data_IF_411736045063
#
_entry.id   IF_411736045063
#
_cell.length_a   1.000
_cell.length_b   1.000
_cell.length_c   1.000
_cell.angle_alpha   90.00
_cell.angle_beta   90.00
_cell.angle_gamma   90.00
#
_symmetry.space_group_name_H-M   'P 1'
#
loop_
_entity.id
_entity.type
_entity.pdbx_description
1 polymer ?
#
# COMPACT_ATOMS: atom_id res chain seq x y z
N UNK A 1 28.10 1.04 -14.19
CA UNK A 1 27.62 1.92 -13.46
C UNK A 1 26.74 1.71 -12.92
N UNK A 2 27.31 1.05 -11.49
CA UNK A 2 26.09 0.19 -10.90
C UNK A 2 25.60 1.54 -9.64
N UNK A 3 24.35 1.86 -9.42
CA UNK A 3 23.92 2.81 -8.96
C UNK A 3 23.04 2.31 -8.17
N UNK A 4 24.01 1.86 -6.68
CA UNK A 4 24.04 1.14 -5.84
C UNK A 4 22.48 2.06 -5.00
N UNK A 5 21.77 1.45 -4.83
CA UNK A 5 20.66 1.93 -4.48
C UNK A 5 20.52 2.10 -2.63
N UNK A 6 21.08 3.10 -2.06
CA UNK A 6 21.34 3.30 -0.82
C UNK A 6 20.14 2.76 -0.08
N UNK A 7 20.56 1.40 0.28
CA UNK A 7 19.63 0.90 1.37
C UNK A 7 19.63 1.81 2.70
N UNK A 8 18.84 2.10 3.34
CA UNK A 8 18.77 2.39 5.20
C UNK A 8 19.17 1.08 5.86
N UNK A 9 20.52 1.22 6.35
CA UNK A 9 20.51 -0.11 6.68
C UNK A 9 20.29 0.58 8.33
N UNK A 10 19.42 0.27 8.92
CA UNK A 10 19.30 0.20 10.12
C UNK A 10 20.24 -0.77 11.11
N UNK A 11 21.04 -0.36 12.02
CA UNK A 11 21.75 -1.26 12.81
C UNK A 11 21.05 -1.52 13.32
N UNK A 12 20.24 -3.04 13.94
CA UNK A 12 20.05 -3.58 15.20
C UNK A 12 20.68 -4.38 16.28
N UNK A 13 20.30 -4.64 17.01
CA UNK A 13 20.90 -5.61 17.95
C UNK A 13 20.64 -7.25 17.61
N UNK A 14 20.66 -8.17 17.63
CA UNK A 14 20.58 -9.12 17.16
C UNK A 14 20.77 -10.34 18.75
N UNK A 15 20.12 -9.78 19.61
CA UNK A 15 19.77 -10.83 20.67
C UNK A 15 19.38 -12.47 20.52
N UNK A 16 18.96 -12.71 18.64
CA UNK A 16 19.31 -14.47 18.80
C UNK A 16 20.64 -15.12 18.63
N UNK A 17 21.65 -14.29 18.69
CA UNK A 17 22.90 -14.59 18.43
C UNK A 17 23.51 -13.77 19.24
N UNK A 18 23.15 -13.33 20.58
CA UNK A 18 23.78 -13.14 21.43
C UNK A 18 24.26 -14.11 22.44
N UNK A 19 25.81 -13.81 23.12
CA UNK A 19 26.88 -14.87 23.37
C UNK A 19 26.60 -14.37 25.13
N UNK A 20 25.02 -15.29 25.54
CA UNK A 20 25.07 -14.77 27.01
C UNK A 20 25.91 -14.98 27.95
N UNK A 21 26.81 -15.88 27.81
CA UNK A 21 27.90 -17.07 28.84
C UNK A 21 28.83 -15.61 28.67
N UNK A 22 29.38 -14.83 28.14
CA UNK A 22 30.59 -13.78 27.71
C UNK A 22 29.53 -12.79 28.15
N UNK A 23 28.24 -12.32 27.99
CA UNK A 23 27.21 -11.37 28.65
C UNK A 23 27.07 -10.81 30.53
N UNK A 24 27.24 -12.16 30.83
CA UNK A 24 27.82 -12.95 32.23
C UNK A 24 28.59 -12.46 32.59
N UNK A 25 30.20 -13.09 32.15
CA UNK A 25 30.94 -12.87 32.26
C UNK A 25 31.86 -11.58 33.03
N UNK A 26 31.39 -10.70 31.66
CA UNK A 26 32.19 -8.95 31.50
C UNK A 26 31.29 -8.46 32.49
N UNK A 27 29.69 -8.81 33.33
CA UNK A 27 29.47 -8.11 33.90
C UNK A 27 29.90 -8.26 35.38
N UNK A 28 29.73 -9.98 35.50
CA UNK A 28 30.26 -10.39 36.79
C UNK A 28 31.98 -10.12 37.35
N UNK A 29 32.84 -9.66 36.29
CA UNK A 29 34.06 -9.24 36.61
C UNK A 29 34.37 -7.88 36.92
N UNK A 30 33.26 -7.10 37.12
CA UNK A 30 33.33 -5.34 37.00
C UNK A 30 32.94 -5.41 38.45
N UNK A 31 34.21 -4.70 39.23
CA UNK A 31 34.02 -4.25 40.65
C UNK A 31 33.40 -3.78 41.26
N UNK A 32 31.88 -4.26 41.23
CA UNK A 32 30.42 -3.46 41.65
C UNK A 32 30.46 -2.73 43.13
N UNK A 33 31.13 -2.84 43.62
CA UNK A 33 30.78 -2.55 45.25
C UNK A 33 32.23 -1.42 45.36
N UNK A 34 33.50 -1.17 44.47
CA UNK A 34 33.93 -0.45 44.12
C UNK A 34 34.04 0.95 43.37
N UNK A 35 32.96 0.51 42.45
CA UNK A 35 32.57 1.28 41.35
C UNK A 35 31.59 2.07 41.99
N UNK A 36 30.20 2.12 42.59
CA UNK A 36 29.36 2.32 43.27
C UNK A 36 29.27 3.02 44.53
N UNK A 37 30.73 2.48 45.44
CA UNK A 37 30.95 3.14 46.42
C UNK A 37 30.97 4.72 46.37
N UNK A 38 30.35 5.33 47.47
CA UNK A 38 30.02 6.67 47.55
C UNK A 38 29.53 7.42 46.43
N UNK A 39 28.86 6.82 45.51
CA UNK A 39 27.92 7.32 44.69
C UNK A 39 26.28 7.33 44.86
N UNK A 40 25.39 8.48 44.81
CA UNK A 40 24.13 8.31 44.73
C UNK A 40 23.24 7.42 44.29
N UNK A 41 22.26 7.34 44.18
CA UNK A 41 21.67 6.26 43.55
C UNK A 41 21.39 6.91 41.79
N UNK A 42 21.03 7.84 41.89
CA UNK A 42 20.93 8.14 39.68
C UNK A 42 22.32 8.13 39.54
N UNK A 43 23.73 8.25 40.34
CA UNK A 43 24.86 8.43 39.67
C UNK A 43 25.07 6.69 39.52
N UNK A 44 24.84 5.65 40.41
CA UNK A 44 25.31 4.25 40.59
C UNK A 44 24.47 3.90 39.30
N UNK A 45 22.77 4.48 39.09
CA UNK A 45 22.13 3.85 37.99
C UNK A 45 22.94 4.67 36.44
N UNK A 46 23.38 5.64 36.13
CA UNK A 46 23.86 6.19 34.94
C UNK A 46 25.15 5.31 34.82
N UNK A 47 25.96 4.35 35.97
CA UNK A 47 27.40 4.08 35.53
C UNK A 47 26.77 2.54 35.15
N UNK A 48 25.80 2.02 35.64
CA UNK A 48 25.09 0.86 35.60
C UNK A 48 25.06 0.17 34.21
N UNK A 49 24.37 1.65 33.68
CA UNK A 49 23.48 1.86 31.95
C UNK A 49 24.77 1.63 31.25
N UNK A 50 25.66 2.31 31.36
CA UNK A 50 26.59 2.70 30.72
C UNK A 50 27.55 1.41 30.26
N UNK A 51 27.93 0.78 31.83
CA UNK A 51 28.75 -0.37 31.90
C UNK A 51 27.76 -1.31 31.18
N UNK A 52 26.52 -1.89 31.24
CA UNK A 52 25.77 -2.73 30.86
C UNK A 52 25.77 -2.45 28.92
N UNK A 53 25.49 -1.01 28.87
CA UNK A 53 25.24 -0.90 27.20
C UNK A 53 27.00 -1.61 26.43
N UNK A 54 28.12 -0.79 27.35
CA UNK A 54 29.31 -1.61 26.94
C UNK A 54 29.28 -2.96 26.35
N UNK A 55 28.83 -3.96 27.75
CA UNK A 55 29.29 -5.43 27.77
C UNK A 55 28.26 -5.71 26.72
N UNK A 56 26.70 -5.08 25.86
CA UNK A 56 25.60 -5.33 25.62
C UNK A 56 26.10 -5.22 23.95
N UNK A 57 27.08 -4.01 23.63
CA UNK A 57 27.92 -4.25 22.74
C UNK A 57 29.02 -5.48 21.99
N UNK A 58 29.81 -5.63 23.23
CA UNK A 58 30.88 -6.63 22.98
C UNK A 58 30.26 -7.84 22.79
N UNK A 59 29.07 -8.66 23.80
CA UNK A 59 27.87 -9.92 23.55
C UNK A 59 27.04 -9.94 22.62
N UNK A 60 26.54 -8.69 21.98
CA UNK A 60 25.30 -8.78 21.27
C UNK A 60 25.71 -8.21 19.66
N UNK A 61 25.94 -9.15 18.83
CA UNK A 61 26.08 -8.65 17.75
C UNK A 61 25.08 -7.91 16.91
N UNK A 62 25.29 -6.93 15.99
CA UNK A 62 25.13 -5.62 15.22
C UNK A 62 24.28 -6.75 14.05
N UNK A 63 22.94 -6.53 14.06
CA UNK A 63 22.36 -6.92 12.59
C UNK A 63 22.44 -5.83 11.44
N UNK A 64 22.69 -6.10 10.29
CA UNK A 64 22.29 -5.17 9.60
C UNK A 64 20.45 -6.16 8.91
N UNK A 65 19.88 -5.22 9.15
CA UNK A 65 18.56 -5.56 8.42
C UNK A 65 17.98 -4.79 7.25
N UNK A 66 18.19 -4.95 6.49
CA UNK A 66 18.37 -4.83 4.77
C UNK A 66 16.65 -4.62 4.96
N UNK A 67 16.05 -3.43 4.75
CA UNK A 67 14.41 -3.55 4.45
C UNK A 67 14.36 -4.71 3.28
N UNK A 68 13.41 -5.49 3.74
CA UNK A 68 12.48 -6.73 2.78
C UNK A 68 12.58 -6.17 1.42
N UNK A 69 13.07 -6.87 0.23
CA UNK A 69 13.57 -6.19 -0.69
C UNK A 69 11.59 -6.44 -1.48
N UNK A 70 11.22 -5.12 -1.94
CA UNK A 70 10.12 -5.12 -1.71
C UNK A 70 9.57 -6.01 -3.76
N UNK A 71 9.09 -6.99 -3.85
CA UNK A 71 8.66 -7.84 -4.58
C UNK A 71 8.80 -7.02 -5.60
N UNK A 72 9.45 -7.45 -6.38
CA UNK A 72 9.22 -6.60 -8.08
C UNK A 72 7.68 -7.33 -8.58
N UNK A 73 7.20 -6.10 -8.85
CA UNK A 73 6.07 -6.23 -9.65
C UNK A 73 6.61 -6.90 -11.21
N UNK A 74 5.23 -7.63 -11.39
CA UNK A 74 5.21 -8.38 -12.34
C UNK A 74 5.43 -8.01 -13.85
N UNK A 75 4.77 -6.81 -14.13
CA UNK A 75 5.08 -6.24 -15.11
C UNK A 75 6.29 -5.42 -15.38
N UNK A 76 6.66 -4.95 -14.59
CA UNK A 76 7.75 -4.18 -14.17
C UNK A 76 9.08 -4.60 -14.67
N UNK A 77 9.54 -4.20 -16.48
CA UNK A 77 10.60 -4.71 -17.28
C UNK A 77 11.96 -3.79 -16.56
N UNK A 78 13.11 -3.95 -16.72
CA UNK A 78 14.74 -2.91 -16.22
C UNK A 78 14.39 -2.04 -16.80
N UNK A 79 13.87 -1.90 -18.53
CA UNK A 79 14.08 -0.59 -19.25
C UNK A 79 12.51 0.62 -18.89
N UNK A 80 11.72 -0.39 -18.37
CA UNK A 80 10.60 0.33 -17.66
C UNK A 80 10.93 1.13 -16.68
N UNK A 81 11.70 0.88 -15.66
CA UNK A 81 12.50 1.32 -14.46
C UNK A 81 13.21 2.04 -14.55
N UNK A 82 14.45 2.18 -15.45
CA UNK A 82 15.07 3.22 -16.24
C UNK A 82 14.15 4.31 -16.64
N UNK A 83 13.37 3.86 -17.40
CA UNK A 83 12.54 5.32 -17.86
C UNK A 83 12.02 5.94 -16.69
N UNK A 84 11.36 5.56 -16.18
CA UNK A 84 10.79 5.84 -14.97
C UNK A 84 11.60 6.61 -14.12
N UNK A 85 13.15 6.17 -13.55
CA UNK A 85 14.41 6.95 -13.14
C UNK A 85 14.16 7.69 -13.92
N UNK A 86 14.05 8.29 -15.03
CA UNK A 86 14.70 9.45 -15.67
C UNK A 86 13.47 10.71 -15.67
N UNK A 87 12.34 10.34 -15.67
CA UNK A 87 10.81 11.06 -15.33
C UNK A 87 11.47 11.49 -14.18
N UNK A 88 11.53 10.73 -13.26
CA UNK A 88 11.74 11.09 -11.69
C UNK A 88 12.73 12.50 -11.46
N UNK A 89 14.14 11.99 -12.08
CA UNK A 89 14.76 12.89 -12.24
C UNK A 89 14.95 13.90 -12.97
N UNK A 90 13.55 13.78 -13.74
CA UNK A 90 13.52 15.38 -14.61
C UNK A 90 12.95 16.62 -13.70
N UNK A 91 11.58 15.41 -13.35
CA UNK A 91 10.98 16.11 -11.98
C UNK A 91 11.24 16.65 -11.32
N UNK A 92 12.43 16.62 -10.58
CA UNK A 92 13.46 17.18 -9.69
C UNK A 92 14.40 18.05 -10.60
N UNK A 93 14.67 18.20 -11.71
CA UNK A 93 15.16 19.51 -12.45
C UNK A 93 14.42 20.40 -12.43
N UNK A 94 13.22 20.59 -12.99
CA UNK A 94 11.94 20.91 -13.28
C UNK A 94 11.86 21.68 -12.00
N UNK A 95 11.76 21.06 -10.68
CA UNK A 95 11.43 21.88 -9.38
C UNK A 95 12.15 22.80 -9.38
N UNK A 96 13.55 22.26 -8.97
CA UNK A 96 14.92 23.46 -8.92
C UNK A 96 15.06 24.41 -10.74
N UNK A 97 13.92 24.23 -11.32
CA UNK A 97 14.29 25.80 -12.45
C UNK A 97 14.84 25.53 -13.30
N UNK A 98 15.36 24.30 -13.58
CA UNK A 98 17.10 23.96 -14.69
C UNK A 98 16.16 23.19 -16.01
N UNK A 99 14.70 22.56 -16.27
CA UNK A 99 14.27 22.09 -17.13
C UNK A 99 12.92 23.16 -16.93
N UNK A 100 12.33 22.89 -18.55
CA UNK A 100 10.76 22.93 -18.73
C UNK A 100 9.80 21.91 -18.23
N UNK A 101 8.47 22.61 -17.79
CA UNK A 101 7.65 21.75 -17.53
C UNK A 101 7.32 20.77 -18.45
N UNK A 102 7.08 21.24 -20.28
CA UNK A 102 6.71 20.55 -21.33
C UNK A 102 7.42 19.37 -21.46
N UNK A 103 8.86 19.52 -21.21
CA UNK A 103 9.18 17.86 -21.55
C UNK A 103 9.18 17.17 -20.44
N UNK A 104 8.96 17.71 -19.42
CA UNK A 104 8.66 16.55 -18.45
C UNK A 104 6.84 15.67 -18.59
N UNK A 105 6.32 16.52 -18.78
CA UNK A 105 4.74 16.19 -19.12
C UNK A 105 5.09 15.27 -20.37
N UNK A 106 5.61 15.36 -21.43
CA UNK A 106 5.77 14.36 -22.29
C UNK A 106 6.39 13.25 -22.10
N UNK A 107 7.57 13.02 -21.45
CA UNK A 107 8.26 12.22 -21.15
C UNK A 107 7.34 11.34 -19.84
N UNK A 108 6.73 11.97 -19.10
CA UNK A 108 5.38 11.56 -17.99
C UNK A 108 4.48 10.75 -18.56
N UNK A 109 3.94 11.56 -19.86
CA UNK A 109 2.98 10.72 -20.74
C UNK A 109 3.45 9.23 -21.24
N UNK A 110 4.70 9.48 -22.25
CA UNK A 110 5.24 8.39 -22.13
C UNK A 110 5.03 6.97 -21.33
N UNK A 111 5.80 7.88 -20.30
CA UNK A 111 5.78 6.54 -19.28
C UNK A 111 4.89 5.92 -18.47
N UNK A 112 3.43 6.83 -18.52
CA UNK A 112 2.71 6.40 -18.25
C UNK A 112 1.95 4.92 -19.26
N UNK A 113 1.83 5.76 -20.43
CA UNK A 113 1.47 4.44 -21.84
C UNK A 113 2.14 3.37 -21.43
N UNK A 114 3.50 3.48 -21.57
CA UNK A 114 4.34 2.01 -21.34
C UNK A 114 4.26 1.49 -20.09
N UNK A 115 3.41 2.20 -18.92
CA UNK A 115 3.36 1.46 -17.90
C UNK A 115 1.56 0.79 -17.83
N UNK A 116 1.09 0.99 -18.89
CA UNK A 116 -0.20 0.71 -19.43
C UNK A 116 -0.48 -0.33 -20.52
N UNK A 117 0.56 -0.41 -21.40
CA UNK A 117 1.22 -1.89 -22.49
C UNK A 117 1.84 -2.67 -21.25
N UNK A 118 2.49 -2.25 -20.66
CA UNK A 118 3.62 -3.26 -19.75
C UNK A 118 2.46 -4.06 -18.59
N UNK A 119 1.39 -3.67 -18.25
CA UNK A 119 -0.06 -3.98 -16.86
C UNK A 119 -0.71 -4.98 -18.22
N UNK A 120 -1.36 -4.41 -19.19
CA UNK A 120 -2.27 -5.14 -20.14
C UNK A 120 -1.20 -6.62 -20.64
N UNK A 121 -0.10 -6.05 -21.24
CA UNK A 121 0.79 -7.32 -21.85
C UNK A 121 0.36 -8.76 -20.62
N UNK A 122 0.96 -8.16 -18.83
CA UNK A 122 0.90 -9.14 -18.20
C UNK A 122 -0.53 -9.59 -17.83
N UNK A 123 -1.45 -8.79 -18.07
CA UNK A 123 -3.13 -9.42 -17.94
C UNK A 123 -3.22 -10.25 -19.20
N UNK A 124 -2.92 -10.51 -20.23
CA UNK A 124 -2.93 -10.99 -21.82
C UNK A 124 -2.06 -12.35 -21.51
N UNK A 125 -0.71 -11.92 -20.76
CA UNK A 125 -0.55 -13.44 -20.57
C UNK A 125 -0.71 -14.21 -19.64
N UNK A 126 -1.35 -13.83 -18.37
CA UNK A 126 -2.31 -14.74 -17.06
C UNK A 126 -3.60 -15.21 -17.95
N UNK A 127 -4.41 -14.67 -18.99
CA UNK A 127 -5.50 -15.08 -19.41
C UNK A 127 -5.26 -15.95 -20.48
N UNK A 128 -3.48 -15.52 -21.57
CA UNK A 128 -3.79 -17.40 -22.00
C UNK A 128 -3.09 -18.73 -21.16
N UNK A 129 -2.31 -17.88 -20.60
CA UNK A 129 -2.01 -19.29 -19.39
C UNK A 129 -3.14 -19.75 -18.15
N UNK A 130 -4.42 -19.13 -18.25
CA UNK A 130 -5.40 -19.24 -17.44
C UNK A 130 -5.47 -21.21 -17.35
N UNK A 131 -4.95 -21.82 -18.20
CA UNK A 131 -5.59 -23.47 -19.02
C UNK A 131 -4.61 -24.22 -17.99
N UNK A 132 -3.04 -23.34 -18.18
CA UNK A 132 -1.49 -23.75 -17.46
C UNK A 132 -1.48 -23.58 -16.18
N UNK A 133 -2.01 -22.58 -15.81
CA UNK A 133 -1.44 -21.94 -14.45
C UNK A 133 -2.59 -20.97 -13.75
N UNK A 134 -3.84 -21.96 -13.75
CA UNK A 134 -4.90 -21.46 -12.85
C UNK A 134 -4.89 -20.62 -12.05
N UNK A 135 -3.63 -21.20 -11.19
CA UNK A 135 -3.23 -20.60 -9.45
C UNK A 135 -2.71 -19.17 -9.87
N UNK A 136 -2.03 -18.58 -10.94
CA UNK A 136 -1.28 -17.68 -11.20
C UNK A 136 -2.42 -16.70 -11.39
N UNK A 137 -3.94 -16.69 -12.64
CA UNK A 137 -4.83 -15.89 -12.87
C UNK A 137 -5.32 -15.59 -11.77
N UNK A 138 -5.87 -16.75 -10.74
CA UNK A 138 -6.34 -16.18 -9.31
C UNK A 138 -6.16 -15.88 -8.19
N UNK A 139 -4.69 -15.64 -8.41
CA UNK A 139 -4.31 -14.86 -7.22
C UNK A 139 -3.99 -13.45 -7.86
N UNK A 140 -3.65 -13.47 -9.47
CA UNK A 140 -3.84 -12.09 -9.98
C UNK A 140 -4.76 -10.94 -9.51
N UNK A 141 -6.12 -11.85 -9.87
CA UNK A 141 -7.64 -11.39 -9.58
C UNK A 141 -8.03 -10.57 -7.73
N UNK A 142 -7.78 -11.98 -7.46
CA UNK A 142 -7.81 -11.35 -5.64
C UNK A 142 -7.28 -10.49 -5.27
N UNK A 143 -5.63 -10.76 -5.74
CA UNK A 143 -4.92 -8.96 -5.27
C UNK A 143 -5.31 -8.06 -6.07
N UNK A 144 -6.12 -7.79 -7.34
CA UNK A 144 -6.71 -6.65 -8.11
C UNK A 144 -7.86 -6.21 -6.89
N UNK A 145 -9.19 -7.55 -6.61
CA UNK A 145 -10.20 -7.62 -6.64
C UNK A 145 -10.30 -7.19 -4.87
N UNK A 146 -9.22 -6.52 -4.46
CA UNK A 146 -8.91 -6.14 -2.70
C UNK A 146 -10.74 -5.65 -2.35
N UNK A 147 -11.14 -6.67 -1.94
CA UNK A 147 -12.22 -6.73 -0.94
C UNK A 147 -11.74 -5.62 0.04
N UNK A 148 -11.98 -4.32 -0.12
CA UNK A 148 -12.17 -3.35 1.06
C UNK A 148 -12.98 -4.34 1.50
N UNK A 149 -12.87 -4.95 2.98
CA UNK A 149 -13.71 -5.68 3.93
C UNK A 149 -14.56 -4.88 4.18
N UNK A 150 -15.47 -3.81 3.50
CA UNK A 150 -16.60 -3.14 3.91
C UNK A 150 -17.41 -3.88 4.40
N UNK A 151 -17.06 -4.49 6.00
CA UNK A 151 -17.87 -4.99 6.96
C UNK A 151 -18.05 -3.10 7.47
N UNK A 152 -18.60 -2.24 6.84
CA UNK A 152 -19.38 -1.30 7.87
C UNK A 152 -20.61 -2.24 7.89
N UNK A 153 -20.81 -2.27 9.45
CA UNK A 153 -20.99 -2.90 10.60
C UNK A 153 -22.59 -2.19 10.17
N UNK A 154 -23.49 -2.82 9.64
CA UNK A 154 -24.99 -2.94 9.63
C UNK A 154 -25.10 -2.20 10.87
N UNK A 155 -25.76 -1.20 11.15
CA UNK A 155 -26.23 -0.94 12.44
C UNK A 155 -27.87 -1.17 12.30
N UNK A 156 -28.76 -1.62 13.35
CA UNK A 156 -29.78 -1.74 13.06
C UNK A 156 -30.29 -0.19 13.53
N UNK A 157 -31.40 0.11 13.23
CA UNK A 157 -31.79 1.81 13.90
C UNK A 157 -31.72 1.94 15.33
N UNK A 158 -31.62 0.71 16.17
CA UNK A 158 -31.73 0.62 17.44
C UNK A 158 -29.99 0.86 17.91
N UNK A 159 -29.04 0.94 17.12
CA UNK A 159 -27.32 0.87 17.61
C UNK A 159 -26.94 -0.56 17.51
N UNK A 160 -27.55 -1.90 17.46
CA UNK A 160 -26.94 -3.00 17.47
C UNK A 160 -26.01 -3.23 16.51
N UNK A 161 -25.03 -3.97 16.39
CA UNK A 161 -24.47 -4.74 15.52
C UNK A 161 -25.40 -6.06 14.87
N UNK A 162 -25.67 -6.02 13.52
CA UNK A 162 -26.33 -6.80 12.68
C UNK A 162 -25.44 -8.02 12.55
N UNK A 163 -25.80 -9.03 13.15
CA UNK A 163 -24.97 -10.15 12.92
C UNK A 163 -25.42 -11.50 11.71
N UNK A 164 -26.32 -11.67 10.95
CA UNK A 164 -27.35 -12.73 10.70
C UNK A 164 -26.78 -11.80 9.41
N UNK A 165 -27.11 -12.55 8.27
CA UNK A 165 -27.32 -12.78 6.89
C UNK A 165 -28.80 -11.62 6.81
N UNK A 166 -29.55 -12.38 7.15
CA UNK A 166 -30.83 -12.39 7.27
C UNK A 166 -31.27 -10.71 7.51
N UNK A 167 -30.70 -10.58 8.25
CA UNK A 167 -30.93 -8.97 9.27
C UNK A 167 -30.83 -7.93 8.38
N UNK A 168 -29.34 -8.38 8.07
CA UNK A 168 -28.45 -7.60 7.06
C UNK A 168 -29.52 -6.81 5.74
N UNK A 169 -29.86 -7.85 5.02
CA UNK A 169 -31.03 -8.21 3.93
C UNK A 169 -32.35 -7.19 4.16
N UNK A 170 -32.56 -7.37 5.29
CA UNK A 170 -33.93 -6.65 6.15
C UNK A 170 -33.54 -4.96 5.99
N UNK A 171 -32.31 -4.97 6.59
CA UNK A 171 -32.09 -3.37 7.19
C UNK A 171 -32.10 -3.16 5.88
N UNK A 172 -30.88 -3.23 4.63
CA UNK A 172 -30.78 -2.77 2.91
C UNK A 172 -31.98 -2.96 2.81
N UNK A 173 -32.97 -3.63 2.31
CA UNK A 173 -34.58 -3.83 1.80
C UNK A 173 -35.46 -2.82 2.49
N UNK A 174 -35.07 -2.28 3.74
CA UNK A 174 -35.54 -1.36 4.24
C UNK A 174 -35.28 0.06 3.69
N UNK A 175 -33.80 0.31 3.70
CA UNK A 175 -33.33 1.28 3.05
C UNK A 175 -33.83 1.82 2.46
N UNK A 176 -33.55 0.73 0.95
CA UNK A 176 -34.09 0.74 -0.44
C UNK A 176 -35.55 1.45 -0.63
N UNK A 177 -36.12 0.69 0.18
CA UNK A 177 -38.06 1.26 0.19
C UNK A 177 -38.13 2.58 0.13
N UNK A 178 -37.50 2.65 1.97
CA UNK A 178 -37.41 4.23 2.01
C UNK A 178 -37.11 5.23 1.04
N UNK A 179 -36.08 4.85 0.20
CA UNK A 179 -35.71 6.14 -0.67
C UNK A 179 -36.53 5.89 -1.93
N UNK A 180 -37.03 5.09 -2.39
CA UNK A 180 -37.92 5.05 -3.65
C UNK A 180 -39.72 4.88 -3.45
N UNK A 181 -39.53 4.73 -1.85
CA UNK A 181 -41.46 5.18 -1.63
C UNK A 181 -41.73 6.77 -1.39
N UNK A 182 -40.49 7.42 -1.49
CA UNK A 182 -41.28 8.97 -1.28
C UNK A 182 -41.49 9.57 -2.89
N UNK A 183 -42.62 9.82 -3.23
CA UNK A 183 -43.10 10.85 -4.12
C UNK A 183 -43.91 9.87 -5.31
N UNK A 184 -45.04 8.78 -5.19
CA UNK A 184 -46.04 8.64 -5.62
C UNK A 184 -47.45 9.59 -5.55
N UNK A 185 -47.08 10.82 -5.62
CA UNK A 185 -48.49 11.56 -5.84
C UNK A 185 -48.60 12.10 -6.95
N UNK A 186 -47.73 11.87 -7.96
CA UNK A 186 -47.85 12.51 -9.42
C UNK A 186 -47.06 11.11 -10.28
N UNK A 187 -48.01 9.89 -10.30
CA UNK A 187 -47.72 9.18 -11.45
C UNK A 187 -48.72 10.39 -12.62
N UNK A 188 -48.34 10.42 -13.84
CA UNK A 188 -48.75 10.56 -15.02
C UNK A 188 -48.95 9.03 -15.47
N UNK A 189 -50.43 8.86 -16.08
CA UNK A 189 -50.31 7.29 -16.69
C UNK A 189 -49.81 7.05 -17.87
N UNK A 190 -48.64 6.15 -17.09
CA UNK A 190 -47.37 5.46 -18.27
C UNK A 190 -48.56 4.10 -18.52
N UNK A 191 -49.20 4.02 -19.92
CA UNK A 191 -50.02 3.35 -20.32
C UNK A 191 -48.82 2.21 -20.61
N UNK A 192 -49.17 1.25 -20.01
CA UNK A 192 -48.56 -0.35 -20.92
C UNK A 192 -48.12 -0.18 -22.23
N UNK A 193 -47.31 -0.08 -22.54
CA UNK A 193 -46.92 0.23 -24.03
C UNK A 193 -45.97 -1.34 -24.04
N UNK A 194 -46.20 -2.55 -24.66
CA UNK A 194 -45.40 -3.71 -24.87
C UNK A 194 -44.49 -2.93 -26.09
N UNK A 195 -43.63 -2.80 -26.51
CA UNK A 195 -42.68 -2.71 -27.83
C UNK A 195 -41.34 -3.71 -27.47
N UNK A 196 -41.30 -4.86 -27.91
CA UNK A 196 -40.20 -5.30 -29.12
C UNK A 196 -39.35 -4.19 -30.06
N UNK A 197 -37.98 -4.39 -29.73
CA UNK A 197 -37.40 -3.05 -31.12
C UNK A 197 -35.81 -2.92 -30.95
N UNK A 198 -35.17 -3.82 -31.26
CA UNK A 198 -33.65 -3.41 -31.69
C UNK A 198 -33.47 -2.19 -32.32
N UNK A 199 -32.87 -1.35 -31.78
CA UNK A 199 -31.29 -0.64 -32.46
C UNK A 199 -30.99 0.26 -32.61
N UNK A 200 -29.31 0.62 -32.34
CA UNK A 200 -28.88 1.03 -33.12
C UNK A 200 -28.48 2.78 -33.01
N UNK A 201 -27.59 3.27 -31.85
CA UNK A 201 -26.72 4.34 -32.57
C UNK A 201 -27.50 5.43 -32.30
N UNK A 202 -27.08 5.79 -31.01
CA UNK A 202 -27.45 7.82 -31.25
C UNK A 202 -25.42 8.21 -30.49
N UNK A 203 -24.69 9.19 -31.28
CA UNK A 203 -23.85 9.96 -31.04
C UNK A 203 -23.83 10.75 -30.04
N UNK A 204 -22.99 11.10 -29.30
CA UNK A 204 -22.41 12.24 -28.16
C UNK A 204 -23.00 13.94 -28.74
N UNK A 205 -23.68 14.76 -28.40
CA UNK A 205 -24.24 15.64 -28.68
C UNK A 205 -22.92 16.76 -28.53
N UNK A 206 -22.86 17.59 -29.75
CA UNK A 206 -21.39 18.34 -29.60
C UNK A 206 -21.76 20.04 -28.91
N UNK A 207 -20.52 19.72 -28.80
CA UNK A 207 -20.33 21.31 -27.87
C UNK A 207 -20.90 22.54 -29.00
N UNK A 208 -21.50 23.69 -29.22
CA UNK A 208 -21.27 24.67 -29.90
C UNK A 208 -21.20 25.65 -28.86
N UNK A 209 -20.24 26.19 -29.17
CA UNK A 209 -19.49 27.73 -28.27
C UNK A 209 -20.43 29.01 -29.32
N UNK A 210 -20.63 29.83 -28.71
CA UNK A 210 -21.06 31.57 -29.12
C UNK A 210 -20.81 32.69 -28.48
N UNK A 211 -20.08 33.19 -28.80
CA UNK A 211 -19.65 34.15 -28.44
C UNK A 211 -20.42 35.37 -28.77
N UNK A 212 -21.10 36.26 -28.00
CA UNK A 212 -21.07 38.19 -28.13
C UNK A 212 -20.78 38.71 -26.52
#
# INVERSE_FOLDING_TARGET
KDTGQVRSIVRTLNFRKADFQLFKELLGTTPWDMVLQDKGAEQSWKIFKEAFHKVQERSVPVCRKSGRKGKRLAWLSRDLLVKLKKKKELHRHCKQGQRTWDVYRDVAWLCRDEVGKAKEQLELNLAREVKTNRKGFYRYINKKRKIKKNRLPLMTGNGDHVSTNEEKAEVLNKFFASVFTDNCSHCPSWVMGQQDGDQGGRPPPTLEEDQV
#
